data_IF_508087224463
#
_entry.id   IF_508087224463
#
_cell.length_a   1.000
_cell.length_b   1.000
_cell.length_c   1.000
_cell.angle_alpha   90.00
_cell.angle_beta   90.00
_cell.angle_gamma   90.00
#
_symmetry.space_group_name_H-M   'P 1'
#
loop_
_entity.id
_entity.type
_entity.pdbx_description
1 polymer ?
#
# COMPACT_ATOMS: atom_id res chain seq x y z
N UNK A 1 -9.28 -14.31 -9.02
CA UNK A 1 -8.41 -13.57 -10.55
C UNK A 1 -7.28 -12.72 -10.12
N UNK A 2 -6.03 -13.24 -10.17
CA UNK A 2 -4.84 -12.34 -10.56
C UNK A 2 -4.43 -11.56 -11.49
N UNK A 3 -4.01 -10.66 -11.54
CA UNK A 3 -3.44 -9.90 -12.99
C UNK A 3 -2.19 -9.61 -13.16
N UNK A 4 -1.02 -9.38 -13.91
CA UNK A 4 0.04 -8.93 -13.71
C UNK A 4 0.28 -8.07 -15.10
N UNK A 5 0.90 -7.01 -14.49
CA UNK A 5 0.76 -5.81 -15.56
C UNK A 5 2.71 -5.48 -15.66
N UNK A 6 3.50 -5.77 -16.25
CA UNK A 6 4.75 -5.58 -16.26
C UNK A 6 5.02 -4.14 -17.12
N UNK A 7 5.76 -3.52 -16.35
CA UNK A 7 6.28 -2.32 -17.03
C UNK A 7 4.57 -1.59 -17.14
N UNK A 8 4.06 -0.97 -16.22
CA UNK A 8 3.17 -0.56 -16.31
C UNK A 8 3.12 1.13 -16.26
N UNK A 9 4.09 1.64 -15.74
CA UNK A 9 4.72 2.90 -16.27
C UNK A 9 5.81 2.72 -16.94
N UNK A 10 6.24 3.34 -18.02
CA UNK A 10 7.87 3.82 -18.32
C UNK A 10 8.46 4.59 -17.24
N UNK A 11 9.91 3.64 -17.32
CA UNK A 11 11.35 3.50 -16.26
C UNK A 11 11.02 5.01 -15.83
N UNK A 12 11.06 6.07 -16.76
CA UNK A 12 11.19 7.90 -15.84
C UNK A 12 10.26 8.24 -15.27
N UNK A 13 9.12 7.90 -15.84
CA UNK A 13 7.92 8.10 -14.75
C UNK A 13 7.68 7.25 -13.38
N UNK A 14 8.25 6.16 -13.31
CA UNK A 14 8.44 5.40 -12.04
C UNK A 14 9.33 5.93 -11.21
N UNK A 15 10.37 6.58 -12.18
CA UNK A 15 11.35 6.70 -10.97
C UNK A 15 10.79 8.12 -10.80
N UNK A 16 10.24 8.98 -11.60
CA UNK A 16 9.89 10.23 -10.73
C UNK A 16 8.78 10.54 -9.77
N UNK A 17 7.53 9.55 -9.83
CA UNK A 17 6.51 9.13 -8.85
C UNK A 17 7.17 8.58 -7.65
N UNK A 18 8.35 7.63 -7.81
CA UNK A 18 9.07 7.11 -6.26
C UNK A 18 9.45 8.16 -5.96
N UNK A 19 10.43 9.02 -6.44
CA UNK A 19 10.90 10.07 -5.64
C UNK A 19 10.31 11.26 -5.08
N UNK A 20 8.62 11.34 -5.84
CA UNK A 20 7.98 12.57 -5.55
C UNK A 20 7.15 11.59 -4.40
N UNK A 21 7.06 10.72 -4.30
CA UNK A 21 6.07 9.78 -3.31
C UNK A 21 7.09 9.53 -1.84
N UNK A 22 8.12 9.80 -2.34
CA UNK A 22 8.79 9.39 -0.62
C UNK A 22 8.85 10.19 0.13
N UNK A 23 8.89 11.69 -0.40
CA UNK A 23 8.70 12.78 0.05
C UNK A 23 7.29 13.39 0.76
N UNK A 24 6.53 13.16 -0.43
CA UNK A 24 4.91 13.41 0.18
C UNK A 24 4.71 12.30 1.03
N UNK A 25 4.96 10.85 1.30
CA UNK A 25 4.04 10.32 1.80
C UNK A 25 4.78 10.47 3.60
N UNK A 26 3.68 10.76 4.32
CA UNK A 26 3.85 11.12 5.98
C UNK A 26 4.44 9.46 6.48
N UNK A 27 5.35 8.82 6.36
CA UNK A 27 5.66 7.98 6.84
C UNK A 27 5.58 7.96 8.40
N UNK A 28 4.65 6.67 8.74
CA UNK A 28 4.64 6.17 10.12
C UNK A 28 6.11 5.06 10.69
N UNK A 29 6.91 5.68 11.26
CA UNK A 29 7.60 5.11 11.93
C UNK A 29 7.33 4.95 13.35
N UNK A 30 6.18 4.61 13.92
CA UNK A 30 5.84 4.64 15.36
C UNK A 30 6.43 3.08 15.65
N UNK A 31 7.05 2.72 16.88
CA UNK A 31 7.03 1.61 17.44
C UNK A 31 5.84 0.63 18.03
N UNK A 32 5.64 -0.18 17.48
CA UNK A 32 4.34 -1.18 17.97
C UNK A 32 4.89 -2.58 18.59
N UNK A 33 3.61 -2.20 20.04
CA UNK A 33 4.09 -3.34 21.17
C UNK A 33 3.13 -4.42 20.47
N UNK A 34 3.66 -5.88 20.63
CA UNK A 34 2.93 -6.57 20.66
C UNK A 34 3.54 -7.94 21.43
N UNK A 35 2.66 -8.50 22.10
CA UNK A 35 3.10 -9.47 23.53
C UNK A 35 4.03 -9.65 24.05
N UNK A 36 4.11 -8.12 24.65
CA UNK A 36 5.41 -7.66 25.94
C UNK A 36 6.75 -7.43 24.74
N UNK A 37 6.66 -7.68 23.58
CA UNK A 37 7.61 -6.43 22.93
C UNK A 37 7.66 -5.57 22.44
N UNK A 38 7.91 -4.41 22.33
CA UNK A 38 8.40 -3.16 21.19
C UNK A 38 9.43 -3.30 20.52
N UNK A 39 8.90 -3.81 19.27
CA UNK A 39 10.12 -3.66 17.69
C UNK A 39 9.31 -2.30 16.96
N UNK A 40 10.25 -2.31 15.88
CA UNK A 40 9.72 -1.14 14.85
C UNK A 40 9.15 -1.98 13.70
N UNK A 41 7.97 -1.87 13.25
CA UNK A 41 7.83 -2.83 11.92
C UNK A 41 9.35 -3.07 11.33
N UNK A 42 9.35 -3.52 10.69
CA UNK A 42 10.37 -3.95 9.35
C UNK A 42 9.90 -3.32 8.13
N UNK A 43 9.46 -2.14 8.24
CA UNK A 43 8.72 -1.59 6.72
C UNK A 43 8.40 -0.12 7.27
N UNK A 44 8.61 0.73 6.86
CA UNK A 44 7.59 2.07 7.48
C UNK A 44 6.02 1.62 6.44
N UNK A 45 5.24 2.28 7.12
CA UNK A 45 3.51 2.69 6.25
C UNK A 45 2.95 3.79 6.48
N UNK A 46 2.22 4.58 5.76
CA UNK A 46 1.24 5.48 5.08
C UNK A 46 -0.24 4.91 5.17
N UNK A 47 -1.26 5.46 6.04
CA UNK A 47 -2.40 5.39 5.08
C UNK A 47 -3.19 6.44 4.79
N UNK A 48 -3.67 6.73 3.39
CA UNK A 48 -4.35 7.46 2.75
C UNK A 48 -5.57 7.43 2.21
N UNK A 49 -6.97 7.51 2.50
CA UNK A 49 -8.30 6.99 1.83
C UNK A 49 -9.13 8.65 1.94
N UNK A 50 -9.90 8.23 1.16
CA UNK A 50 -11.29 9.16 0.82
C UNK A 50 -11.95 9.05 2.61
N UNK A 51 -12.72 10.13 3.04
CA UNK A 51 -13.27 10.66 4.11
C UNK A 51 -14.50 8.99 3.91
N UNK A 52 -14.45 8.73 5.43
CA UNK A 52 -15.54 7.31 5.77
C UNK A 52 -14.81 6.27 5.37
N UNK A 53 -13.57 5.91 4.74
CA UNK A 53 -12.73 5.07 4.64
C UNK A 53 -11.55 3.99 5.68
N UNK A 54 -12.12 4.07 7.62
CA UNK A 54 -11.48 3.93 7.75
C UNK A 54 -10.45 1.98 8.23
N UNK A 55 -9.08 2.66 8.22
CA UNK A 55 -8.67 0.65 8.19
C UNK A 55 -8.05 0.14 9.61
N UNK A 56 -9.37 -0.83 9.55
CA UNK A 56 -8.73 -1.81 11.10
C UNK A 56 -7.60 -2.20 10.89
N UNK A 57 -6.34 -2.15 12.15
CA UNK A 57 -5.36 -3.15 11.79
C UNK A 57 -4.69 -2.92 13.19
N UNK A 58 -4.83 -4.13 13.86
CA UNK A 58 -4.31 -4.55 15.05
C UNK A 58 -5.10 -3.99 16.56
N UNK A 59 -5.87 -4.20 16.30
CA UNK A 59 -7.10 -3.82 17.49
C UNK A 59 -6.69 -2.18 17.56
N UNK A 60 -6.69 -1.43 16.31
CA UNK A 60 -7.11 0.33 16.30
C UNK A 60 -7.41 0.35 15.37
N UNK A 61 -8.47 1.54 15.00
CA UNK A 61 -9.13 1.52 13.45
C UNK A 61 -7.80 3.24 13.49
N UNK A 62 -7.44 3.30 11.65
CA UNK A 62 -6.56 4.35 11.14
C UNK A 62 -7.65 5.10 10.70
N UNK A 63 -7.62 6.51 10.57
CA UNK A 63 -8.48 7.35 9.69
C UNK A 63 -7.34 8.11 8.59
N UNK A 64 -7.72 7.37 7.39
CA UNK A 64 -6.74 7.88 6.53
C UNK A 64 -6.43 9.25 6.26
N UNK A 65 -5.42 9.89 5.79
CA UNK A 65 -5.06 10.87 5.84
C UNK A 65 -5.20 11.18 4.40
N UNK A 66 -5.76 12.62 3.66
CA UNK A 66 -5.93 13.29 2.24
C UNK A 66 -5.24 12.81 1.43
N UNK A 67 -5.47 12.10 0.12
CA UNK A 67 -4.73 12.51 -0.77
C UNK A 67 -4.04 13.18 -1.25
N UNK A 68 -2.61 13.07 -1.82
CA UNK A 68 -1.72 14.25 -2.44
C UNK A 68 -2.20 14.11 -3.87
N UNK A 69 -1.75 15.35 -4.43
CA UNK A 69 -1.74 15.63 -6.39
C UNK A 69 -1.30 14.26 -6.55
N UNK A 70 -0.39 14.03 -6.39
CA UNK A 70 0.83 12.65 -6.90
C UNK A 70 -0.68 11.22 -6.61
N UNK A 71 -0.98 11.21 -5.75
CA UNK A 71 -1.52 10.37 -5.29
C UNK A 71 -3.21 10.17 -6.49
N UNK A 72 -3.48 11.57 -6.39
CA UNK A 72 -4.73 11.51 -7.15
C UNK A 72 -4.61 11.50 -8.92
N UNK A 73 -3.37 12.03 -9.11
CA UNK A 73 -2.96 11.66 -10.55
C UNK A 73 -3.03 10.09 -10.74
N UNK A 74 -2.22 9.46 -10.24
CA UNK A 74 -2.14 8.03 -10.14
C UNK A 74 -3.41 7.47 -10.91
N UNK A 75 -4.73 7.71 -9.30
CA UNK A 75 -5.52 7.20 -8.98
C UNK A 75 -6.30 7.35 -10.04
N UNK A 76 -6.57 8.14 -10.67
CA UNK A 76 -7.30 8.79 -12.16
C UNK A 76 -6.98 7.97 -13.68
N UNK A 77 -5.64 7.41 -13.30
CA UNK A 77 -4.64 7.02 -14.45
C UNK A 77 -4.96 5.44 -14.62
N UNK A 78 -5.48 4.65 -13.30
CA UNK A 78 -5.66 3.84 -12.77
C UNK A 78 -7.20 2.94 -13.55
N UNK A 79 -8.03 4.31 -12.99
CA UNK A 79 -9.67 4.71 -13.63
C UNK A 79 -9.54 5.13 -14.76
N UNK A 80 -9.26 5.50 -15.51
CA UNK A 80 -8.82 5.21 -16.62
C UNK A 80 -8.86 4.47 -17.74
N UNK A 81 -7.66 3.78 -17.35
CA UNK A 81 -7.08 2.53 -17.82
C UNK A 81 -7.55 1.08 -17.53
N UNK A 82 -8.26 1.11 -16.34
CA UNK A 82 -8.76 -0.60 -16.05
C UNK A 82 -10.34 0.10 -15.53
N UNK A 83 -11.26 1.04 -15.65
CA UNK A 83 -12.31 1.46 -15.04
C UNK A 83 -12.86 0.86 -13.46
N UNK A 84 -11.36 0.80 -12.72
CA UNK A 84 -11.36 0.98 -11.28
C UNK A 84 -11.44 2.16 -10.58
N UNK A 85 -12.37 2.11 -9.56
CA UNK A 85 -12.42 3.73 -8.68
C UNK A 85 -11.73 2.98 -7.40
N UNK A 86 -10.42 3.44 -7.02
CA UNK A 86 -9.47 2.83 -5.38
C UNK A 86 -10.04 4.06 -4.34
N UNK A 87 -10.67 3.92 -3.19
CA UNK A 87 -11.19 4.47 -2.68
C UNK A 87 -10.11 4.81 -1.22
N UNK A 88 -8.76 4.15 -1.21
CA UNK A 88 -7.56 3.77 0.02
C UNK A 88 -6.47 3.41 -1.07
N UNK A 89 -5.59 4.19 0.00
CA UNK A 89 -3.70 3.60 -0.31
C UNK A 89 -3.30 2.75 0.61
N UNK A 90 -2.93 2.31 1.00
CA UNK A 90 -1.60 1.68 2.21
C UNK A 90 -0.31 1.68 1.71
N UNK A 91 0.45 2.48 2.19
CA UNK A 91 1.44 2.49 1.34
C UNK A 91 2.65 1.65 2.18
N UNK A 92 3.57 0.92 1.83
CA UNK A 92 4.67 0.75 2.24
C UNK A 92 6.28 0.22 1.76
N UNK A 93 6.89 1.29 2.45
CA UNK A 93 8.07 1.31 2.05
C UNK A 93 9.23 0.32 2.78
N UNK A 94 9.95 -0.48 1.99
CA UNK A 94 10.75 -1.43 2.62
C UNK A 94 12.15 -0.64 1.85
N UNK A 95 12.99 0.01 3.18
CA UNK A 95 13.92 0.48 3.09
C UNK A 95 15.25 -0.29 2.19
N UNK A 96 15.17 -1.53 2.87
CA UNK A 96 16.39 -3.01 1.98
C UNK A 96 15.81 -3.96 2.07
N UNK A 97 16.63 -5.55 1.85
CA UNK A 97 16.67 -6.68 1.98
C UNK A 97 15.56 -7.12 3.14
N UNK A 98 16.04 -6.66 4.37
CA UNK A 98 16.08 -6.76 5.71
C UNK A 98 14.47 -6.26 6.24
N UNK A 99 13.56 -5.57 5.44
CA UNK A 99 12.63 -5.34 5.56
C UNK A 99 11.32 -6.00 4.76
N UNK A 100 10.60 -6.67 5.11
CA UNK A 100 9.59 -7.84 5.16
C UNK A 100 8.59 -7.84 5.82
N UNK A 101 7.00 -8.91 5.01
CA UNK A 101 5.86 -8.71 5.39
C UNK A 101 5.66 -10.10 5.68
N UNK A 102 5.34 -10.27 6.71
CA UNK A 102 4.99 -11.94 7.12
C UNK A 102 3.55 -12.55 5.88
N UNK A 103 3.42 -13.66 5.65
CA UNK A 103 1.96 -14.55 5.41
C UNK A 103 1.00 -13.76 5.79
N UNK A 104 -0.01 -12.84 4.70
CA UNK A 104 -1.02 -12.40 5.35
C UNK A 104 -2.32 -12.46 4.42
N UNK A 105 -3.90 -12.28 4.36
CA UNK A 105 -4.32 -11.60 3.31
C UNK A 105 -5.17 -10.69 3.47
N UNK A 106 -5.75 -9.53 2.36
CA UNK A 106 -6.56 -8.70 2.86
C UNK A 106 -8.03 -9.19 3.19
N UNK A 107 -8.31 -9.55 4.56
CA UNK A 107 -9.66 -9.71 4.57
C UNK A 107 -10.17 -8.85 5.53
N UNK A 108 -9.60 -8.03 6.02
CA UNK A 108 -10.31 -7.10 7.17
C UNK A 108 -11.73 -6.49 6.23
N UNK A 109 -13.15 -6.77 7.00
CA UNK A 109 -14.24 -6.85 6.79
C UNK A 109 -14.46 -5.08 5.96
N UNK A 110 -13.92 -4.09 6.41
CA UNK A 110 -14.54 -3.11 5.55
C UNK A 110 -13.86 -2.85 4.20
N UNK A 111 -13.35 -3.76 3.70
CA UNK A 111 -12.42 -3.63 2.28
C UNK A 111 -14.05 -4.50 1.38
N UNK A 112 -15.12 -5.07 2.45
CA UNK A 112 -16.30 -6.28 1.82
C UNK A 112 -16.28 -7.23 1.23
N UNK A 113 -17.29 -7.20 -0.03
CA UNK A 113 -17.02 -8.68 -0.73
C UNK A 113 -16.37 -8.36 -1.84
N UNK A 114 -15.46 -9.63 -2.05
CA UNK A 114 -14.77 -9.70 -3.46
C UNK A 114 -13.73 -8.48 -3.43
N UNK A 115 -12.94 -7.86 -2.32
CA UNK A 115 -12.33 -6.61 -2.51
C UNK A 115 -11.02 -6.61 -4.09
N UNK A 116 -11.53 -5.55 -4.66
CA UNK A 116 -10.13 -5.11 -5.83
C UNK A 116 -9.38 -4.76 -5.08
N UNK A 117 -7.95 -5.06 -5.24
CA UNK A 117 -7.02 -4.56 -4.67
C UNK A 117 -5.96 -4.47 -5.81
N UNK A 118 -5.30 -3.53 -6.11
CA UNK A 118 -4.39 -2.98 -6.79
C UNK A 118 -2.69 -2.70 -6.29
N UNK A 119 -2.09 -3.07 -6.85
CA UNK A 119 -0.88 -2.83 -6.28
C UNK A 119 0.18 -2.55 -6.77
N UNK A 120 0.67 -1.70 -7.04
CA UNK A 120 1.71 -0.72 -7.87
C UNK A 120 2.87 -0.73 -7.01
N UNK A 121 4.32 -0.99 -7.87
CA UNK A 121 5.81 -0.78 -6.63
C UNK A 121 6.55 0.03 -7.79
N UNK A 122 7.44 0.25 -6.87
CA UNK A 122 8.29 1.61 -7.55
C UNK A 122 9.27 0.85 -6.61
N UNK A 123 11.16 1.55 -7.45
CA UNK A 123 12.06 1.31 -7.11
C UNK A 123 12.61 -0.30 -7.15
N UNK A 124 13.29 -0.39 -5.93
CA UNK A 124 13.90 -1.62 -6.03
C UNK A 124 13.31 -3.23 -6.53
N UNK A 125 13.71 -4.33 -7.25
CA UNK A 125 12.69 -5.12 -7.50
C UNK A 125 12.68 -5.90 -6.21
N UNK A 126 11.52 -7.08 -5.59
CA UNK A 126 11.35 -7.80 -4.57
C UNK A 126 10.32 -8.76 -5.07
N UNK A 127 10.77 -10.41 -4.05
CA UNK A 127 9.84 -10.93 -4.51
C UNK A 127 8.41 -11.02 -4.09
N UNK A 128 7.33 -10.99 -4.69
CA UNK A 128 5.92 -11.36 -4.50
C UNK A 128 5.25 -12.96 -4.22
N UNK A 129 5.38 -13.30 -3.08
CA UNK A 129 4.98 -14.89 -3.31
C UNK A 129 3.19 -14.73 -2.86
N UNK A 130 2.79 -15.64 -3.58
CA UNK A 130 1.26 -16.32 -3.39
C UNK A 130 1.01 -17.46 -2.99
N UNK A 131 0.49 -18.32 -1.69
CA UNK A 131 0.84 -19.44 -1.14
C UNK A 131 -1.41 -19.40 -1.10
N UNK A 132 -1.59 -20.56 -1.49
CA UNK A 132 -3.35 -20.61 -0.79
C UNK A 132 -3.19 -20.53 0.39
N UNK A 133 -4.88 -20.58 1.09
CA UNK A 133 -5.13 -20.88 2.11
C UNK A 133 -4.98 -22.01 2.34
N UNK A 134 -4.62 -23.16 3.38
CA UNK A 134 -4.95 -24.04 3.95
C UNK A 134 -6.67 -24.17 4.09
#
# INVERSE_FOLDING_TARGET
>A
MIRYFPNYLDKSISDKYFSILLNEIEWDDTLRSSYGHTSKFNRKSSYYSQPGYPYPFSGRTFEGKAFTSTMDEILKSLKQKYNYDFNSILFNYYRDGKDTISWHTDNEKVLGQDPTVGTLSFGQERPFMLRERD
#
